data_IF_930027875888
#
_entry.id   IF_930027875888
#
_cell.length_a   1.000
_cell.length_b   1.000
_cell.length_c   1.000
_cell.angle_alpha   90.00
_cell.angle_beta   90.00
_cell.angle_gamma   90.00
#
_symmetry.space_group_name_H-M   'P 1'
#
loop_
_entity.id
_entity.type
_entity.pdbx_description
1 polymer ?
#
# COMPACT_ATOMS: atom_id res chain seq x y z
N UNK A 1 -3.65 17.00 31.29
CA UNK A 1 -3.53 15.16 30.97
C UNK A 1 -4.40 14.79 29.62
N UNK A 2 -5.58 15.34 29.18
CA UNK A 2 -5.93 14.81 28.01
C UNK A 2 -5.87 15.66 27.02
N UNK A 3 -5.00 17.20 26.61
CA UNK A 3 -4.71 17.20 25.66
C UNK A 3 -3.28 16.96 24.81
N UNK A 4 -2.58 16.41 26.12
CA UNK A 4 -1.22 15.83 25.99
C UNK A 4 -1.22 14.55 25.12
N UNK A 5 -2.08 13.59 25.76
CA UNK A 5 -2.53 12.44 25.18
C UNK A 5 -2.98 12.53 23.72
N UNK A 6 -3.78 12.90 23.41
CA UNK A 6 -4.29 13.87 22.00
C UNK A 6 -3.39 13.73 20.89
N UNK A 7 -2.35 14.85 21.22
CA UNK A 7 -1.82 15.31 20.36
C UNK A 7 -0.11 14.03 20.47
N UNK A 8 -0.14 13.31 21.29
CA UNK A 8 0.91 12.12 20.91
C UNK A 8 0.21 11.09 19.76
N UNK A 9 -1.18 10.97 19.72
CA UNK A 9 -1.53 10.62 18.64
C UNK A 9 -2.01 11.37 17.84
N UNK A 10 -1.71 12.47 17.39
CA UNK A 10 -1.82 13.23 16.06
C UNK A 10 -0.76 12.84 15.73
N UNK A 11 0.53 12.99 16.43
CA UNK A 11 2.41 13.16 15.71
C UNK A 11 2.18 11.69 15.26
N UNK A 12 1.96 10.42 15.62
CA UNK A 12 2.31 9.22 15.33
C UNK A 12 1.23 8.87 14.05
N UNK A 13 0.13 9.49 13.67
CA UNK A 13 -0.45 9.67 12.16
C UNK A 13 0.09 10.56 11.70
N UNK A 14 0.92 11.27 11.45
CA UNK A 14 1.85 11.86 11.09
C UNK A 14 3.12 11.50 10.51
N UNK A 15 3.31 10.55 11.70
CA UNK A 15 4.71 9.72 11.16
C UNK A 15 4.56 8.58 10.04
N UNK A 16 3.20 7.86 10.26
CA UNK A 16 3.20 6.52 9.14
C UNK A 16 3.04 7.59 7.95
N UNK A 17 2.30 8.46 7.76
CA UNK A 17 2.47 8.99 6.32
C UNK A 17 3.70 9.36 6.25
N UNK A 18 4.12 9.97 6.62
CA UNK A 18 5.72 10.14 6.44
C UNK A 18 6.87 9.44 6.10
N UNK A 19 6.53 8.32 6.44
CA UNK A 19 7.25 6.79 5.91
C UNK A 19 6.76 6.17 4.35
N UNK A 20 5.48 6.57 4.38
CA UNK A 20 4.86 6.57 2.89
C UNK A 20 5.33 7.19 1.53
N UNK A 21 5.37 8.57 2.12
CA UNK A 21 5.84 9.67 1.34
C UNK A 21 7.67 9.20 1.26
N UNK A 22 7.94 9.16 2.36
CA UNK A 22 9.79 8.74 2.12
C UNK A 22 10.07 7.51 1.27
N UNK A 23 9.33 6.85 1.25
CA UNK A 23 9.56 5.16 0.16
C UNK A 23 8.67 4.88 -0.82
N UNK A 24 7.24 5.12 -0.98
CA UNK A 24 6.47 4.60 -1.65
C UNK A 24 5.93 6.08 -3.27
N UNK A 25 5.29 7.02 -2.21
CA UNK A 25 4.88 8.47 -3.02
C UNK A 25 5.31 8.76 -4.25
N UNK A 26 7.12 8.42 -4.58
CA UNK A 26 7.54 8.69 -5.34
C UNK A 26 7.05 7.54 -6.95
N UNK A 27 6.59 6.70 -6.63
CA UNK A 27 5.80 6.03 -7.44
C UNK A 27 4.59 5.36 -7.20
N UNK A 28 4.36 5.50 -6.18
CA UNK A 28 2.45 5.13 -6.04
C UNK A 28 1.81 6.04 -5.33
N UNK A 29 1.45 7.01 -6.41
CA UNK A 29 0.29 8.39 -6.04
C UNK A 29 -0.51 8.40 -4.72
N UNK A 30 -0.90 9.24 -3.71
CA UNK A 30 -1.94 9.26 -2.76
C UNK A 30 -3.34 9.30 -3.66
N UNK A 31 -3.30 10.57 -4.59
CA UNK A 31 -4.07 10.30 -5.29
C UNK A 31 -5.36 8.96 -5.17
N UNK A 32 -6.59 9.56 -4.38
CA UNK A 32 -7.84 8.41 -4.80
C UNK A 32 -8.60 9.14 -6.53
N UNK A 33 -8.20 7.83 -7.07
CA UNK A 33 -8.70 7.74 -8.39
C UNK A 33 -8.87 6.10 -8.53
N UNK A 34 -9.45 5.69 -8.99
CA UNK A 34 -10.43 4.35 -9.56
C UNK A 34 -9.27 4.03 -10.90
N UNK A 35 -9.55 3.08 -10.80
CA UNK A 35 -9.00 1.98 -12.16
C UNK A 35 -9.12 2.26 -13.51
N UNK A 36 -9.84 2.96 -13.93
CA UNK A 36 -10.55 3.62 -15.18
C UNK A 36 -10.64 5.16 -15.38
N UNK A 37 -10.15 5.61 -14.19
CA UNK A 37 -9.70 7.00 -13.82
C UNK A 37 -7.99 6.75 -14.10
N UNK A 38 -7.22 5.93 -13.73
CA UNK A 38 -6.15 6.10 -13.70
C UNK A 38 -5.48 5.14 -15.27
N UNK A 39 -6.33 4.74 -16.28
CA UNK A 39 -6.23 4.09 -17.03
C UNK A 39 -6.12 5.29 -18.20
N UNK A 40 -6.81 6.86 -18.08
CA UNK A 40 -6.83 7.68 -18.47
C UNK A 40 -5.45 8.32 -18.42
N UNK A 41 -4.54 8.34 -16.86
CA UNK A 41 -3.88 8.76 -17.07
C UNK A 41 -2.62 7.98 -17.53
N UNK A 42 -2.74 7.10 -18.07
CA UNK A 42 -1.25 6.36 -18.60
C UNK A 42 0.21 6.43 -18.61
N UNK A 43 0.06 7.54 -19.62
CA UNK A 43 1.58 8.18 -20.04
C UNK A 43 1.88 9.00 -18.58
N UNK A 44 1.83 9.12 -17.52
CA UNK A 44 2.38 9.75 -16.72
C UNK A 44 2.44 9.44 -15.44
N UNK A 45 2.68 7.72 -15.21
CA UNK A 45 2.17 7.04 -13.69
C UNK A 45 3.62 6.22 -13.97
N UNK A 46 4.16 5.90 -12.58
CA UNK A 46 5.57 5.79 -12.83
C UNK A 46 4.98 4.11 -12.04
N UNK A 47 3.93 3.41 -11.65
CA UNK A 47 2.91 2.67 -10.74
C UNK A 47 1.91 3.02 -10.89
N UNK A 48 1.00 1.88 -10.24
CA UNK A 48 -0.67 2.14 -10.04
C UNK A 48 -0.07 3.60 -8.51
N UNK A 49 -1.52 4.12 -8.79
CA UNK A 49 -1.71 5.06 -7.50
C UNK A 49 -2.40 4.17 -6.41
N UNK A 50 -1.77 4.29 -4.90
CA UNK A 50 -1.74 3.22 -3.78
C UNK A 50 -3.33 2.97 -3.88
N UNK A 51 -4.46 4.21 -3.81
CA UNK A 51 -5.96 3.49 -3.83
C UNK A 51 -6.21 2.07 -4.84
N UNK A 52 -5.56 2.55 -6.54
CA UNK A 52 -6.15 1.58 -7.40
C UNK A 52 -5.74 0.03 -6.62
N UNK A 53 -4.03 0.27 -5.93
CA UNK A 53 -3.56 -1.18 -5.35
C UNK A 53 -4.41 -1.53 -4.39
N UNK A 54 -5.14 -0.90 -3.32
CA UNK A 54 -5.85 -1.42 -2.29
C UNK A 54 -7.13 -1.98 -2.87
N UNK A 55 -7.78 -1.06 -3.66
CA UNK A 55 -9.42 -1.46 -3.87
C UNK A 55 -8.52 -3.46 -4.74
N UNK A 56 -7.67 -2.98 -5.89
CA UNK A 56 -7.34 -4.56 -6.26
C UNK A 56 -7.23 -5.69 -5.09
N UNK A 57 -6.18 -5.30 -4.25
CA UNK A 57 -5.74 -6.52 -2.68
C UNK A 57 -7.00 -6.66 -2.14
N UNK A 58 -7.81 -6.01 -1.82
CA UNK A 58 -9.39 -6.24 -1.36
C UNK A 58 -10.22 -6.85 -1.88
N UNK A 59 -10.27 -6.78 -3.36
CA UNK A 59 -10.86 -7.50 -4.28
C UNK A 59 -10.54 -8.46 -4.23
N UNK A 60 -9.40 -9.22 -3.94
CA UNK A 60 -8.77 -9.92 -4.65
C UNK A 60 -8.20 -11.35 -3.33
N UNK A 61 -7.98 -10.51 -2.13
CA UNK A 61 -7.86 -10.96 -0.78
C UNK A 61 -9.24 -11.25 -0.51
N UNK A 62 -10.43 -11.75 -0.69
CA UNK A 62 -11.50 -12.03 0.23
C UNK A 62 -11.16 -13.47 1.40
N UNK A 63 -11.63 -12.60 2.69
CA UNK A 63 -11.69 -13.66 3.96
C UNK A 63 -12.84 -13.91 4.09
N UNK A 64 -13.40 -14.88 4.26
CA UNK A 64 -14.64 -15.91 4.81
C UNK A 64 -15.16 -15.29 6.18
N UNK A 65 -13.87 -15.04 7.23
CA UNK A 65 -14.80 -14.00 8.68
C UNK A 65 -15.30 -12.93 8.73
N UNK A 66 -16.26 -12.43 9.27
CA UNK A 66 -16.23 -11.26 9.01
C UNK A 66 -15.71 -10.57 10.53
N UNK A 67 -14.48 -10.92 10.51
CA UNK A 67 -13.39 -9.97 10.94
C UNK A 67 -12.48 -9.14 10.84
N UNK A 68 -12.92 -7.67 11.13
CA UNK A 68 -11.48 -6.98 9.94
C UNK A 68 -10.31 -6.75 10.61
N UNK A 69 -9.80 -7.42 11.72
CA UNK A 69 -8.79 -7.75 12.36
C UNK A 69 -7.90 -8.48 11.71
N UNK A 70 -8.50 -9.63 11.40
CA UNK A 70 -7.94 -10.76 10.59
C UNK A 70 -7.69 -10.61 9.02
N UNK A 71 -8.61 -9.80 8.45
CA UNK A 71 -8.67 -9.08 7.11
C UNK A 71 -7.19 -8.39 6.73
N UNK A 72 -7.58 -7.38 7.75
CA UNK A 72 -6.20 -6.62 8.06
C UNK A 72 -4.42 -7.10 7.92
N UNK A 73 -5.09 -8.39 9.21
CA UNK A 73 -3.54 -9.03 9.52
C UNK A 73 -3.12 -9.81 8.07
N UNK A 74 -4.02 -10.47 7.38
CA UNK A 74 -3.55 -10.92 6.33
C UNK A 74 -2.92 -10.50 4.70
N UNK A 75 -3.66 -9.17 4.52
CA UNK A 75 -3.57 -7.74 3.57
C UNK A 75 -2.30 -7.63 3.97
N UNK A 76 -2.23 -7.26 4.93
CA UNK A 76 -0.49 -6.14 5.30
C UNK A 76 0.39 -7.47 5.22
N UNK A 77 0.44 -8.62 5.72
CA UNK A 77 0.99 -9.54 5.37
C UNK A 77 1.65 -10.04 4.13
N UNK A 78 0.39 -9.96 3.48
CA UNK A 78 1.04 -10.19 1.60
C UNK A 78 1.51 -8.94 1.56
N UNK A 79 1.00 -7.56 1.88
CA UNK A 79 1.91 -6.58 1.36
C UNK A 79 3.61 -6.67 1.65
N UNK A 80 3.71 -7.23 2.41
CA UNK A 80 4.83 -7.02 3.38
C UNK A 80 6.00 -8.16 2.35
N UNK A 81 5.17 -9.54 2.48
CA UNK A 81 5.83 -10.56 1.69
C UNK A 81 6.46 -9.85 0.04
N UNK A 82 5.26 -9.06 -0.34
CA UNK A 82 5.04 -8.80 -1.89
C UNK A 82 6.30 -7.57 -1.86
N UNK A 83 6.43 -6.73 -0.99
CA UNK A 83 7.33 -5.45 -1.10
C UNK A 83 8.79 -5.89 -1.18
N UNK A 84 8.78 -6.78 -0.32
CA UNK A 84 10.34 -7.20 0.07
C UNK A 84 10.81 -8.03 -1.20
N UNK A 85 9.76 -8.98 -1.83
CA UNK A 85 10.34 -9.81 -2.51
C UNK A 85 9.03 -9.75 -4.06
N UNK A 86 9.17 -8.83 -4.58
CA UNK A 86 8.11 -8.95 -5.93
C UNK A 86 8.49 -9.49 -6.46
N UNK A 87 7.27 -10.83 -7.10
CA UNK A 87 7.59 -11.13 -8.52
C UNK A 87 6.02 -11.40 -9.20
N UNK A 88 6.30 -11.58 -10.37
CA UNK A 88 4.51 -12.05 -10.93
C UNK A 88 3.93 -12.89 -10.79
N UNK A 89 4.35 -14.08 -10.15
CA UNK A 89 3.91 -14.96 -9.82
C UNK A 89 3.21 -14.98 -8.03
N UNK A 90 3.83 -14.07 -7.21
CA UNK A 90 3.35 -13.46 -6.41
C UNK A 90 2.22 -12.39 -6.94
N UNK A 91 2.15 -11.12 -7.73
CA UNK A 91 1.41 -10.52 -8.06
C UNK A 91 -0.22 -10.64 -8.64
N UNK A 92 -0.70 -9.81 -7.79
CA UNK A 92 -2.61 -9.47 -8.24
C UNK A 92 -3.21 -8.76 -8.92
N UNK A 93 -1.90 -8.38 -9.32
CA UNK A 93 -2.22 -6.77 -10.28
C UNK A 93 -2.83 -7.44 -11.74
N UNK A 94 -3.60 -6.85 -12.68
CA UNK A 94 -3.61 -7.19 -14.12
C UNK A 94 -2.64 -7.71 -15.18
N UNK A 95 -2.61 -8.40 -15.70
CA UNK A 95 -1.58 -8.95 -16.64
C UNK A 95 -1.18 -7.48 -17.12
N UNK A 96 -2.49 -6.47 -17.73
CA UNK A 96 -2.13 -5.09 -18.10
C UNK A 96 -1.36 -3.72 -17.04
N UNK A 97 -1.27 -4.53 -16.33
CA UNK A 97 -0.39 -3.65 -14.94
C UNK A 97 0.62 -3.86 -15.35
N UNK A 98 1.46 -5.78 -15.18
CA UNK A 98 2.81 -5.50 -15.37
C UNK A 98 3.44 -5.30 -16.92
N UNK A 99 2.57 -5.70 -17.74
CA UNK A 99 2.71 -4.72 -18.76
C UNK A 99 3.71 -3.46 -19.60
N UNK A 100 2.78 -2.27 -18.50
CA UNK A 100 2.73 -1.38 -18.30
C UNK A 100 3.84 -0.86 -17.70
N UNK A 101 3.77 -1.25 -16.30
CA UNK A 101 4.39 -0.70 -14.75
C UNK A 101 6.14 -1.45 -14.81
N UNK A 102 5.89 -3.06 -15.06
CA UNK A 102 6.96 -3.67 -14.47
C UNK A 102 6.46 -4.62 -13.19
N UNK A 103 7.54 -5.16 -12.96
CA UNK A 103 7.53 -5.30 -11.38
C UNK A 103 8.18 -4.32 -10.42
N UNK A 104 7.16 -4.53 -9.73
CA UNK A 104 7.66 -3.14 -8.16
C UNK A 104 8.97 -3.84 -8.07
N UNK A 105 10.28 -2.76 -8.02
CA UNK A 105 11.84 -3.27 -7.19
C UNK A 105 11.66 -3.65 -5.95
N UNK A 106 12.30 -4.36 -5.64
CA UNK A 106 12.40 -4.95 -4.13
C UNK A 106 13.06 -3.71 -3.43
N UNK A 107 12.12 -3.92 -1.71
CA UNK A 107 12.67 -2.76 -0.77
C UNK A 107 13.48 -3.22 0.18
N UNK A 108 13.50 -4.78 -0.05
CA UNK A 108 13.99 -5.72 0.96
C UNK A 108 15.64 -4.86 1.98
N UNK A 109 16.12 -4.31 0.74
CA UNK A 109 17.34 -3.62 1.09
C UNK A 109 17.54 -1.78 1.84
N UNK A 110 16.22 -1.39 1.71
CA UNK A 110 15.60 0.12 1.47
C UNK A 110 14.70 0.50 2.76
N UNK A 111 14.16 -0.46 2.81
CA UNK A 111 13.20 -0.32 4.51
C UNK A 111 12.77 -1.24 5.38
N UNK A 112 13.31 -0.73 6.48
CA UNK A 112 13.64 -1.27 7.73
C UNK A 112 12.53 -2.12 7.95
N UNK A 113 12.25 -3.52 8.46
CA UNK A 113 11.23 -4.05 8.82
C UNK A 113 9.93 -3.63 9.58
N UNK A 114 10.31 -3.05 10.63
CA UNK A 114 9.36 -2.19 11.68
C UNK A 114 9.23 -1.08 10.71
N UNK A 115 9.70 0.05 9.83
CA UNK A 115 9.06 0.93 9.41
C UNK A 115 8.13 0.54 8.06
N UNK A 116 8.05 -1.10 7.87
CA UNK A 116 7.47 -1.40 6.33
C UNK A 116 5.75 -1.74 7.55
N UNK A 117 6.50 -2.42 8.40
CA UNK A 117 5.00 -2.90 9.68
C UNK A 117 4.02 -1.33 9.52
N UNK A 118 4.88 -0.09 9.34
CA UNK A 118 3.96 1.21 9.85
C UNK A 118 3.49 1.09 8.77
N UNK A 119 3.76 1.43 7.45
CA UNK A 119 3.52 1.81 6.05
C UNK A 119 2.38 0.91 5.40
N UNK A 120 2.71 -0.48 5.83
CA UNK A 120 1.41 -1.24 5.04
C UNK A 120 0.18 -1.31 6.23
N UNK A 121 -0.02 -0.91 7.44
CA UNK A 121 -0.80 -0.79 8.23
C UNK A 121 -1.51 0.73 8.24
N UNK A 122 -0.66 1.76 8.00
CA UNK A 122 -1.36 3.06 7.54
C UNK A 122 -1.74 2.86 6.18
N UNK A 123 -1.36 2.25 5.39
CA UNK A 123 -2.05 2.08 3.86
C UNK A 123 -3.60 1.36 3.69
N UNK A 124 -3.34 0.46 4.22
CA UNK A 124 -4.86 -0.30 4.86
C UNK A 124 -5.62 0.79 5.41
N UNK A 125 -5.56 1.20 6.01
CA UNK A 125 -6.11 1.68 6.96
C UNK A 125 -7.09 3.06 6.23
N UNK A 126 -6.54 3.71 5.24
CA UNK A 126 -6.39 4.75 4.72
C UNK A 126 -7.08 5.04 3.61
N UNK A 127 -6.95 3.55 2.68
CA UNK A 127 -7.56 3.28 1.60
C UNK A 127 -7.90 2.18 0.96
#
# INVERSE_FOLDING_TARGET
>A
MKSILLMLIFISLSANEELFDKYCVSCHFKQQITFTQMKAQKQHLKAPPISVVMERIKEFIVIKVDDEDVQKAVITAFMKDYIMEPSIDKGICHVNCYVQFGTMPSQKDIVEPEELDEIVSWVYDNY
#
